data_IF_898273792297
#
_entry.id   IF_898273792297
#
_cell.length_a   1.000
_cell.length_b   1.000
_cell.length_c   1.000
_cell.angle_alpha   90.00
_cell.angle_beta   90.00
_cell.angle_gamma   90.00
#
_symmetry.space_group_name_H-M   'P 1'
#
loop_
_entity.id
_entity.type
_entity.pdbx_description
1 polymer ?
#
# COMPACT_ATOMS: atom_id res chain seq x y z
N UNK A 1 -4.39 -1.20 16.97
CA UNK A 1 -4.20 -2.78 16.38
C UNK A 1 -4.99 -3.16 15.73
N UNK A 2 -6.26 -2.80 15.97
CA UNK A 2 -7.18 -3.24 14.75
C UNK A 2 -8.11 -2.05 14.04
N UNK A 3 -8.11 -0.85 14.88
CA UNK A 3 -8.39 0.36 13.94
C UNK A 3 -7.16 0.48 12.83
N UNK A 4 -6.21 0.30 12.65
CA UNK A 4 -5.23 0.24 12.13
C UNK A 4 -5.38 -0.41 10.72
N UNK A 5 -5.95 -2.01 11.08
CA UNK A 5 -6.13 -2.81 9.99
C UNK A 5 -7.85 -1.99 9.33
N UNK A 6 -8.64 -2.00 9.71
CA UNK A 6 -9.61 -1.52 9.59
C UNK A 6 -9.52 0.13 9.03
N UNK A 7 -8.88 0.94 9.14
CA UNK A 7 -8.21 1.65 8.17
C UNK A 7 -7.53 1.43 6.98
N UNK A 8 -6.28 0.49 7.37
CA UNK A 8 -5.52 -0.23 6.12
C UNK A 8 -6.81 -0.63 4.96
N UNK A 9 -7.66 -1.59 5.58
CA UNK A 9 -8.64 -2.25 4.76
C UNK A 9 -9.46 -1.24 3.45
N UNK A 10 -10.16 0.06 4.16
CA UNK A 10 -10.81 0.67 3.30
C UNK A 10 -9.92 1.54 2.60
N UNK A 11 -8.63 1.74 2.95
CA UNK A 11 -7.38 2.65 2.23
C UNK A 11 -7.34 1.69 0.81
N UNK A 12 -6.93 0.27 1.17
CA UNK A 12 -7.11 -0.65 0.18
C UNK A 12 -8.22 -0.73 -1.49
N UNK A 13 -9.56 -0.62 -0.69
CA UNK A 13 -10.67 -0.70 -1.03
C UNK A 13 -10.52 0.18 -2.23
N UNK A 14 -10.75 1.92 -1.33
CA UNK A 14 -10.42 2.78 -2.23
C UNK A 14 -9.52 2.59 -3.20
N UNK A 15 -8.41 2.48 -3.37
CA UNK A 15 -7.15 2.71 -4.21
C UNK A 15 -7.12 1.87 -4.89
N UNK A 16 -8.57 0.58 -4.51
CA UNK A 16 -8.45 -0.48 -5.64
C UNK A 16 -9.35 -0.04 -6.71
N UNK A 17 -10.45 1.10 -6.16
CA UNK A 17 -11.07 1.43 -6.76
C UNK A 17 -11.08 2.40 -7.80
N UNK A 18 -9.42 3.16 -7.93
CA UNK A 18 -9.24 4.04 -9.02
C UNK A 18 -8.21 3.43 -9.87
N UNK A 19 -8.54 2.69 -10.43
CA UNK A 19 -7.36 2.13 -11.40
C UNK A 19 -6.31 2.92 -12.55
N UNK A 20 -6.46 4.26 -11.97
CA UNK A 20 -5.71 5.40 -12.55
C UNK A 20 -4.61 5.81 -11.70
N UNK A 21 -4.60 5.13 -10.44
CA UNK A 21 -3.68 5.30 -9.62
C UNK A 21 -2.44 4.19 -9.59
N UNK A 22 -2.78 3.24 -10.02
CA UNK A 22 -1.99 1.65 -9.80
C UNK A 22 -2.25 0.91 -10.66
N UNK A 23 -2.87 0.83 -12.03
CA UNK A 23 -2.42 0.72 -13.55
C UNK A 23 -1.68 1.72 -14.45
N UNK A 24 -0.43 1.39 -14.57
CA UNK A 24 0.42 2.27 -15.34
C UNK A 24 0.31 1.56 -16.45
N UNK A 25 -0.44 0.11 -16.98
CA UNK A 25 -0.57 -0.58 -18.19
C UNK A 25 -1.26 0.68 -19.04
N UNK A 26 -2.35 0.78 -18.69
CA UNK A 26 -3.57 1.11 -19.40
C UNK A 26 -3.70 3.04 -19.14
N UNK A 27 -4.40 3.35 -20.17
CA UNK A 27 -4.13 4.70 -20.34
C UNK A 27 -4.92 5.54 -19.17
N UNK A 28 -5.37 4.91 -18.46
CA UNK A 28 -6.34 5.39 -17.17
C UNK A 28 -4.86 6.45 -16.61
N UNK A 29 -3.55 5.80 -16.63
CA UNK A 29 -2.94 6.54 -15.90
C UNK A 29 -2.17 7.70 -16.32
N UNK A 30 -2.58 7.60 -17.64
CA UNK A 30 -2.22 8.88 -18.27
C UNK A 30 -3.42 10.56 -18.14
N UNK A 31 -4.18 9.82 -17.53
CA UNK A 31 -5.83 10.99 -17.19
C UNK A 31 -5.41 11.17 -16.08
N UNK A 32 -4.97 12.81 -15.91
CA UNK A 32 -4.29 13.47 -14.69
C UNK A 32 -5.84 13.83 -14.16
N UNK A 33 -7.01 13.81 -14.31
CA UNK A 33 -8.34 13.97 -13.81
C UNK A 33 -8.57 12.84 -13.08
N UNK A 34 -8.68 11.45 -13.68
CA UNK A 34 -8.81 10.53 -12.94
C UNK A 34 -7.52 10.34 -11.55
N UNK A 35 -6.67 10.62 -11.87
CA UNK A 35 -5.88 10.52 -11.20
C UNK A 35 -5.58 11.62 -9.52
N UNK A 36 -6.22 12.66 -10.21
CA UNK A 36 -6.49 13.54 -8.88
C UNK A 36 -8.37 12.91 -8.40
N UNK A 37 -8.79 13.07 -9.22
CA UNK A 37 -10.18 12.33 -8.24
C UNK A 37 -9.95 10.74 -7.44
N UNK A 38 -9.03 10.16 -7.99
CA UNK A 38 -8.99 9.07 -6.82
C UNK A 38 -7.87 9.55 -5.78
N UNK A 39 -7.16 10.52 -5.84
CA UNK A 39 -6.39 10.92 -4.52
C UNK A 39 -7.44 11.43 -3.57
N UNK A 40 -8.10 12.43 -4.50
CA UNK A 40 -9.21 13.53 -3.43
C UNK A 40 -10.04 12.18 -2.88
N UNK A 41 -10.51 11.25 -3.21
CA UNK A 41 -11.44 10.25 -2.32
C UNK A 41 -10.77 9.22 -1.56
N UNK A 42 -9.48 9.34 -1.82
CA UNK A 42 -8.38 8.67 -0.85
C UNK A 42 -8.52 9.84 0.32
N UNK A 43 -8.05 10.93 0.15
CA UNK A 43 -7.83 12.01 0.99
C UNK A 43 -9.23 12.50 1.96
N UNK A 44 -9.92 12.13 1.42
CA UNK A 44 -11.42 12.40 2.05
C UNK A 44 -11.56 11.39 3.15
N UNK A 45 -11.73 10.18 2.66
CA UNK A 45 -11.19 8.76 3.50
C UNK A 45 -10.35 8.91 4.58
N UNK A 46 -9.33 9.56 4.60
CA UNK A 46 -8.16 9.91 5.46
C UNK A 46 -8.68 10.81 6.45
N UNK A 47 -9.26 11.71 6.23
CA UNK A 47 -9.42 12.77 6.71
C UNK A 47 -10.68 12.64 7.82
N UNK A 48 -11.41 11.44 7.24
CA UNK A 48 -12.58 11.24 8.25
C UNK A 48 -11.80 9.98 9.34
N UNK A 49 -10.57 9.86 10.03
CA UNK A 49 -9.98 9.67 10.82
C UNK A 49 -8.23 9.51 11.18
N UNK A 50 -8.00 10.99 9.92
CA UNK A 50 -6.89 11.50 10.43
C UNK A 50 -6.99 12.71 10.10
N UNK A 51 -6.78 13.41 11.77
CA UNK A 51 -6.96 14.62 11.57
C UNK A 51 -5.52 15.71 10.37
N UNK A 52 -5.75 15.86 9.56
CA UNK A 52 -4.54 17.25 8.98
C UNK A 52 -4.35 15.87 7.92
N UNK A 53 -4.92 14.75 7.05
CA UNK A 53 -4.69 14.35 6.16
C UNK A 53 -4.76 14.98 4.59
N UNK A 54 -3.96 14.45 4.02
CA UNK A 54 -3.14 15.67 2.95
C UNK A 54 -2.74 14.89 1.49
N UNK A 55 -2.64 15.62 0.12
CA UNK A 55 -2.93 14.41 -0.74
C UNK A 55 -0.81 14.12 -0.64
N UNK A 56 -0.25 14.80 0.14
CA UNK A 56 1.27 14.21 0.52
C UNK A 56 0.99 13.08 1.26
N UNK A 57 0.32 12.77 2.64
CA UNK A 57 -0.31 11.47 3.45
C UNK A 57 -0.30 10.77 2.42
N UNK A 58 -1.39 10.67 1.14
CA UNK A 58 -1.89 9.72 0.52
C UNK A 58 -0.86 8.64 -0.57
N UNK A 59 -0.26 10.06 -0.97
CA UNK A 59 0.69 9.30 -1.69
C UNK A 59 1.84 8.38 -1.11
N UNK A 60 2.20 9.09 0.32
CA UNK A 60 3.21 8.52 0.86
C UNK A 60 2.73 7.37 0.92
N UNK A 61 1.53 6.92 1.84
CA UNK A 61 0.92 5.67 2.72
C UNK A 61 0.89 4.88 0.71
N UNK A 62 0.47 5.07 0.16
CA UNK A 62 0.39 4.48 -1.19
C UNK A 62 2.03 3.97 -1.49
N UNK A 63 2.89 4.76 -1.92
CA UNK A 63 4.28 4.34 -2.13
C UNK A 63 4.69 3.26 -0.64
N UNK A 64 4.48 3.29 0.39
CA UNK A 64 4.67 2.61 1.25
C UNK A 64 4.34 1.30 1.45
N UNK A 65 2.91 1.08 1.07
CA UNK A 65 1.86 -0.02 0.68
C UNK A 65 2.86 -0.91 -0.50
N UNK A 66 2.67 -0.55 -1.11
CA UNK A 66 3.34 -1.03 -2.61
C UNK A 66 5.11 -1.47 -2.52
N UNK A 67 5.59 -0.86 -1.45
CA UNK A 67 7.31 -1.08 -1.44
C UNK A 67 6.67 -2.02 -0.39
N UNK A 68 5.88 -2.24 0.87
CA UNK A 68 6.10 -3.41 1.31
C UNK A 68 5.39 -4.81 0.83
N UNK A 69 4.77 -4.58 -0.14
CA UNK A 69 4.03 -5.75 -1.10
C UNK A 69 5.11 -5.80 -1.99
N UNK A 70 5.70 -5.04 -2.47
CA UNK A 70 6.61 -5.59 -3.71
C UNK A 70 8.17 -6.29 -3.00
N UNK A 71 8.37 -6.03 -1.82
CA UNK A 71 9.18 -6.76 -1.27
C UNK A 71 9.07 -8.44 -0.89
N UNK A 72 7.85 -8.23 -0.30
CA UNK A 72 6.95 -9.80 -0.28
C UNK A 72 6.62 -10.26 -1.37
N UNK A 73 6.45 -9.78 -2.48
CA UNK A 73 5.97 -10.49 -3.45
C UNK A 73 7.69 -11.12 -4.50
N UNK A 74 8.45 -10.26 -4.28
CA UNK A 74 9.67 -10.67 -4.62
C UNK A 74 10.63 -12.16 -3.88
N UNK A 75 9.79 -12.31 -2.45
CA UNK A 75 9.98 -13.31 -1.89
C UNK A 75 9.39 -14.53 -2.17
N UNK A 76 8.22 -14.55 -2.46
CA UNK A 76 7.41 -15.71 -3.22
C UNK A 76 7.71 -15.79 -4.36
N UNK A 77 8.19 -14.94 -5.68
CA UNK A 77 8.34 -15.35 -6.42
C UNK A 77 10.21 -16.02 -6.50
N UNK A 78 10.83 -15.81 -5.74
CA UNK A 78 12.43 -16.03 -5.20
C UNK A 78 11.95 -17.50 -4.97
N UNK A 79 11.28 -18.10 -4.12
CA UNK A 79 11.53 -19.22 -3.65
C UNK A 79 10.59 -19.91 -4.99
N UNK A 80 9.80 -20.01 -5.86
CA UNK A 80 9.28 -20.09 -6.98
C UNK A 80 10.41 -20.84 -7.77
N UNK A 81 11.56 -19.63 -8.14
CA UNK A 81 12.18 -19.85 -9.39
C UNK A 81 13.26 -20.67 -8.78
N UNK A 82 13.65 -20.95 -7.39
CA UNK A 82 15.41 -21.68 -6.97
C UNK A 82 14.82 -23.24 -7.35
N UNK A 83 14.06 -23.76 -7.80
CA UNK A 83 13.83 -25.08 -7.67
C UNK A 83 13.65 -25.89 -6.48
N UNK A 84 13.01 -25.33 -5.61
CA UNK A 84 12.65 -25.61 -4.04
C UNK A 84 11.41 -27.03 -4.68
N UNK A 85 11.14 -28.03 -4.38
CA UNK A 85 10.25 -28.76 -4.09
C UNK A 85 8.91 -28.04 -4.12
N UNK A 86 7.80 -28.07 -4.50
CA UNK A 86 6.32 -27.73 -3.87
C UNK A 86 5.91 -27.21 -2.75
N UNK A 87 6.61 -27.53 -1.43
CA UNK A 87 6.66 -27.87 -0.25
C UNK A 87 7.28 -26.75 0.51
N UNK A 88 8.17 -25.94 -0.26
CA UNK A 88 9.28 -25.29 -0.03
C UNK A 88 8.92 -24.08 -0.35
N UNK A 89 7.29 -23.25 -0.69
CA UNK A 89 7.11 -22.38 -1.13
C UNK A 89 6.79 -21.34 -0.38
N UNK A 90 7.93 -19.96 0.19
CA UNK A 90 7.60 -19.00 0.85
C UNK A 90 6.28 -18.46 1.00
N UNK A 91 5.59 -18.03 1.89
CA UNK A 91 4.44 -17.78 2.84
C UNK A 91 4.54 -16.09 2.69
N UNK A 92 3.77 -15.08 2.31
CA UNK A 92 3.64 -14.01 2.96
C UNK A 92 2.91 -13.78 4.00
N UNK A 93 3.89 -13.22 4.76
CA UNK A 93 3.73 -12.27 6.48
C UNK A 93 2.80 -11.47 6.82
N UNK A 94 2.64 -10.66 5.40
CA UNK A 94 2.28 -8.89 5.30
C UNK A 94 0.67 -9.14 4.94
N UNK A 95 -0.47 -9.11 6.48
CA UNK A 95 -1.61 -9.72 6.53
C UNK A 95 -2.40 -9.13 5.79
N UNK A 96 -2.50 -8.02 4.31
CA UNK A 96 -3.24 -7.16 3.41
C UNK A 96 -2.70 -7.70 2.31
N UNK A 97 -1.30 -8.70 2.09
CA UNK A 97 -0.46 -8.91 0.74
C UNK A 97 -1.79 -9.31 -0.54
N UNK A 98 -3.22 -10.47 0.12
CA UNK A 98 -4.24 -10.31 -0.75
C UNK A 98 -4.93 -9.42 -1.82
N UNK A 99 -4.69 -8.54 -0.51
CA UNK A 99 -5.72 -6.95 -0.67
C UNK A 99 -5.01 -6.19 -2.12
N UNK A 100 -3.69 -6.28 -1.88
CA UNK A 100 -2.86 -5.70 -3.14
C UNK A 100 -2.83 -6.59 -4.37
N UNK A 101 -3.26 -7.79 -4.46
CA UNK A 101 -2.76 -8.41 -5.61
C UNK A 101 -3.29 -8.18 -6.79
N UNK A 102 -4.29 -6.93 -6.88
CA UNK A 102 -4.62 -6.19 -7.93
C UNK A 102 -3.76 -5.64 -8.61
N UNK A 103 -2.58 -5.01 -7.88
CA UNK A 103 -1.02 -4.49 -8.66
C UNK A 103 0.02 -5.69 -8.46
N UNK A 104 -0.33 -6.70 -8.67
CA UNK A 104 1.00 -7.43 -9.24
C UNK A 104 0.97 -7.63 -10.54
N UNK A 105 0.35 -7.58 -11.32
CA UNK A 105 1.14 -7.74 -12.98
C UNK A 105 1.91 -6.34 -12.84
N UNK A 106 1.34 -5.04 -12.84
CA UNK A 106 1.93 -3.67 -12.61
C UNK A 106 3.48 -3.93 -12.35
N UNK A 107 3.36 -4.41 -10.51
CA UNK A 107 4.88 -4.37 -9.90
C UNK A 107 5.30 -5.74 -10.44
N UNK A 108 5.16 -6.76 -11.75
CA UNK A 108 6.23 -7.78 -12.33
C UNK A 108 6.66 -6.40 -13.55
N UNK A 109 6.19 -5.94 -14.19
CA UNK A 109 7.12 -5.06 -15.02
C UNK A 109 8.23 -3.94 -14.37
N UNK A 110 8.19 -4.03 -12.97
CA UNK A 110 9.34 -3.13 -12.36
C UNK A 110 10.62 -3.82 -11.98
N UNK A 111 11.24 -4.35 -13.14
CA UNK A 111 12.44 -5.46 -12.20
C UNK A 111 13.44 -4.32 -11.08
N UNK A 112 13.36 -4.53 -10.17
CA UNK A 112 14.27 -3.85 -9.40
C UNK A 112 13.97 -3.86 -8.13
N UNK A 113 14.14 -3.85 -6.94
CA UNK A 113 13.99 -3.20 -5.63
C UNK A 113 15.64 -2.25 -5.68
N UNK A 114 15.33 -1.00 -5.45
CA UNK A 114 16.08 -0.06 -5.53
C UNK A 114 16.59 0.35 -4.19
N UNK A 115 18.17 0.55 -3.36
CA UNK A 115 18.80 0.58 -2.59
C UNK A 115 17.63 1.24 -1.65
N UNK A 116 16.77 2.39 -2.31
CA UNK A 116 16.03 3.25 -1.81
C UNK A 116 14.48 2.76 -0.92
N UNK A 117 14.49 1.49 -1.82
CA UNK A 117 13.32 0.56 -0.45
C UNK A 117 13.83 0.23 0.66
N UNK A 118 15.02 0.01 0.80
CA UNK A 118 15.54 -0.62 2.02
C UNK A 118 15.93 0.56 3.45
N UNK A 119 15.51 1.87 3.24
CA UNK A 119 16.11 2.81 3.72
C UNK A 119 14.11 3.09 4.46
N UNK A 120 13.61 2.85 3.49
CA UNK A 120 11.87 2.86 4.14
C UNK A 120 11.30 1.87 4.97
N UNK A 121 11.68 0.67 5.34
CA UNK A 121 11.74 0.18 6.51
C UNK A 121 11.58 0.94 7.65
N UNK A 122 12.44 1.68 7.90
CA UNK A 122 12.63 2.06 9.01
C UNK A 122 11.88 3.82 9.17
N UNK A 123 10.77 3.77 8.04
CA UNK A 123 10.25 5.32 8.27
C UNK A 123 8.59 4.02 8.03
N UNK A 124 7.82 2.95 7.82
CA UNK A 124 6.84 2.44 8.14
C UNK A 124 6.58 1.81 9.37
N UNK A 125 7.51 1.78 10.42
CA UNK A 125 7.39 1.68 12.05
C UNK A 125 6.70 2.93 12.13
N UNK A 126 7.34 3.94 11.94
CA UNK A 126 7.26 5.43 12.53
C UNK A 126 5.99 5.98 12.05
N UNK A 127 5.34 5.42 11.02
CA UNK A 127 3.94 6.00 10.30
C UNK A 127 3.08 5.77 11.31
N UNK A 128 3.16 4.35 11.92
CA UNK A 128 1.75 3.36 12.57
C UNK A 128 1.55 4.03 14.37
N UNK A 129 2.53 5.23 14.36
CA UNK A 129 2.75 6.15 15.68
C UNK A 129 1.76 7.64 15.50
N UNK A 130 1.27 7.78 14.13
CA UNK A 130 0.73 9.12 14.31
C UNK A 130 -1.04 8.53 15.36
N UNK A 131 -0.76 9.42 16.28
CA UNK A 131 -1.58 9.21 17.24
C UNK A 131 -3.18 9.09 16.77
N UNK A 132 -3.64 8.62 16.51
CA UNK A 132 -5.39 8.09 16.66
C UNK A 132 -5.59 8.95 17.91
N UNK A 133 -6.02 10.26 17.58
CA UNK A 133 -6.66 10.97 18.70
C UNK A 133 -7.09 10.05 19.47
N UNK A 134 -7.27 10.06 20.86
CA UNK A 134 -7.59 9.61 21.93
C UNK A 134 -9.01 10.42 22.36
N UNK A 135 -10.04 10.55 21.93
CA UNK A 135 -11.24 11.67 22.84
C UNK A 135 -10.63 11.28 24.63
N UNK A 136 -10.04 12.55 24.66
CA UNK A 136 -10.13 12.56 25.84
C UNK A 136 -11.23 12.58 26.37
N UNK A 137 -11.63 10.96 27.64
CA UNK A 137 -12.67 11.35 28.51
C UNK A 137 -12.45 12.62 29.44
N UNK A 138 -13.36 13.59 28.92
CA UNK A 138 -13.76 14.90 29.59
C UNK A 138 -15.32 14.55 30.10
N UNK A 139 -15.11 13.65 31.26
CA UNK A 139 -16.11 14.23 32.19
C UNK A 139 -16.89 12.98 33.55
#
# INVERSE_FOLDING_TARGET
MEQDKSFTTEFLDVYRRHPALWNTKSDLSKNKHLRKLGIEDLVKMCQGKCNGADEAFVKRKINNLRTAYRRELNKVRLSKSTGSSTDDIYVPSLWYFDLMSFTAEDEVGRTGISSLDDAMEFNLAQMDLIEISSPDDDE
#
